data_IF_296470885628
#
_entry.id   IF_296470885628
#
_cell.length_a   1.000
_cell.length_b   1.000
_cell.length_c   1.000
_cell.angle_alpha   90.00
_cell.angle_beta   90.00
_cell.angle_gamma   90.00
#
_symmetry.space_group_name_H-M   'P 1'
#
loop_
_entity.id
_entity.type
_entity.pdbx_description
1 polymer ?
#
# COMPACT_ATOMS: atom_id res chain seq x y z
N UNK A 1 1.06 56.91 -52.98
CA UNK A 1 -0.07 56.38 -52.00
C UNK A 1 -0.15 55.43 -52.11
N UNK A 2 0.30 55.35 -50.43
CA UNK A 2 0.65 53.41 -49.95
C UNK A 2 -0.37 52.73 -49.17
N UNK A 3 -1.21 52.25 -49.67
CA UNK A 3 -2.33 51.42 -49.26
C UNK A 3 -2.03 50.65 -47.50
N UNK A 4 -2.51 50.88 -46.84
CA UNK A 4 -2.53 50.14 -45.38
C UNK A 4 -3.16 48.97 -45.59
N UNK A 5 -2.82 47.82 -45.41
CA UNK A 5 -3.38 46.10 -45.28
C UNK A 5 -5.13 46.22 -44.37
N UNK A 6 -5.65 46.65 -45.08
CA UNK A 6 -7.76 46.28 -44.33
C UNK A 6 -7.40 44.91 -43.56
N UNK A 7 -6.58 44.34 -42.89
CA UNK A 7 -7.25 42.76 -42.39
C UNK A 7 -7.07 43.36 -40.84
N UNK A 8 -8.33 42.76 -40.34
CA UNK A 8 -8.93 42.87 -39.21
C UNK A 8 -7.43 42.06 -37.93
N UNK A 9 -6.59 42.70 -37.75
CA UNK A 9 -6.08 42.03 -36.45
C UNK A 9 -6.31 40.96 -35.63
N UNK A 10 -5.86 39.98 -36.49
CA UNK A 10 -6.31 38.65 -35.15
C UNK A 10 -5.69 38.54 -33.84
N UNK A 11 -6.34 38.46 -32.87
CA UNK A 11 -6.00 38.25 -31.72
C UNK A 11 -5.22 37.29 -31.28
N UNK A 12 -3.86 37.39 -30.33
CA UNK A 12 -3.05 36.26 -29.88
C UNK A 12 -3.69 35.13 -30.00
N UNK A 13 -5.28 34.54 -29.58
CA UNK A 13 -5.58 33.62 -29.32
C UNK A 13 -5.96 32.61 -30.96
N UNK A 14 -6.80 33.61 -31.53
CA UNK A 14 -6.96 33.33 -33.01
C UNK A 14 -5.35 32.61 -33.61
N UNK A 15 -4.10 32.71 -33.43
CA UNK A 15 -3.27 32.60 -33.98
C UNK A 15 -2.25 31.57 -33.39
N UNK A 16 -2.98 31.55 -32.60
CA UNK A 16 -2.56 29.77 -31.63
C UNK A 16 -3.62 28.76 -31.63
N UNK A 17 -4.78 29.44 -32.14
CA UNK A 17 -5.39 27.84 -32.31
C UNK A 17 -5.19 27.93 -33.91
N UNK A 18 -5.38 28.38 -34.81
CA UNK A 18 -4.54 28.67 -35.95
C UNK A 18 -3.42 27.82 -36.47
N UNK A 19 -2.28 27.91 -35.41
CA UNK A 19 -1.18 27.03 -35.78
C UNK A 19 -1.08 25.40 -35.04
N UNK A 20 -2.16 25.14 -34.67
CA UNK A 20 -2.64 23.53 -34.18
C UNK A 20 -1.65 23.47 -33.06
N UNK A 21 -1.21 24.38 -31.78
CA UNK A 21 -0.75 23.85 -30.71
C UNK A 21 -1.45 23.27 -29.99
N UNK A 22 -1.66 22.30 -30.41
CA UNK A 22 -2.27 20.57 -29.27
C UNK A 22 -1.42 20.81 -28.36
N UNK A 23 -2.66 21.36 -27.23
CA UNK A 23 -1.71 21.00 -25.81
C UNK A 23 -1.53 18.91 -25.69
N UNK A 24 -0.17 18.44 -25.65
CA UNK A 24 -0.30 17.03 -25.73
C UNK A 24 -1.36 16.54 -24.43
N UNK A 25 -2.24 15.83 -24.99
CA UNK A 25 -2.79 15.25 -23.96
C UNK A 25 -2.17 14.59 -22.74
N UNK A 26 -2.11 14.51 -21.47
CA UNK A 26 -1.09 13.96 -20.60
C UNK A 26 -1.24 12.47 -20.52
N UNK A 27 -0.48 11.45 -20.78
CA UNK A 27 -0.76 10.39 -20.56
C UNK A 27 -1.90 10.34 -19.12
N UNK A 28 -2.88 8.73 -19.16
CA UNK A 28 -3.70 8.69 -17.67
C UNK A 28 -2.68 8.36 -16.67
N UNK A 29 -2.59 8.78 -15.40
CA UNK A 29 -2.23 8.47 -13.82
C UNK A 29 -3.20 6.64 -13.80
N UNK A 30 -2.34 5.76 -13.20
CA UNK A 30 -2.20 4.90 -12.96
C UNK A 30 -2.58 4.96 -10.81
N UNK A 31 -3.47 4.26 -10.72
CA UNK A 31 -3.30 4.28 -9.31
C UNK A 31 -3.62 3.18 -8.50
N UNK A 32 -3.27 2.55 -7.64
CA UNK A 32 -3.39 1.10 -7.27
C UNK A 32 -2.85 1.35 -5.88
N UNK A 33 -3.47 0.33 -4.61
CA UNK A 33 -3.32 0.41 -3.48
C UNK A 33 -1.68 -0.96 -3.15
N UNK A 34 -0.90 -0.08 -2.51
CA UNK A 34 0.31 -0.39 -2.65
C UNK A 34 0.58 -0.99 -1.01
N UNK A 35 -0.31 -0.76 -0.17
CA UNK A 35 -0.13 -1.28 1.25
C UNK A 35 -1.52 -1.61 1.95
N UNK A 36 -1.66 -2.35 2.82
CA UNK A 36 -2.63 -2.52 3.20
C UNK A 36 -2.31 -2.64 5.26
N UNK A 37 -3.21 -2.07 6.38
CA UNK A 37 -2.87 -2.11 7.07
C UNK A 37 -3.10 -3.23 7.72
N UNK A 38 -2.98 -4.04 8.55
CA UNK A 38 -3.73 -5.00 9.51
C UNK A 38 -3.49 -5.29 11.10
N UNK A 39 -4.20 -4.58 11.62
CA UNK A 39 -4.04 -4.53 13.31
C UNK A 39 -5.78 -5.13 13.81
N UNK A 40 -5.71 -5.93 15.45
CA UNK A 40 -6.37 -6.25 16.08
C UNK A 40 -6.51 -5.57 17.01
N UNK A 41 -5.87 -4.59 17.44
CA UNK A 41 -6.55 -3.36 17.84
C UNK A 41 -7.07 -2.42 17.23
N UNK A 42 -7.95 -0.95 18.25
CA UNK A 42 -8.74 0.00 17.16
C UNK A 42 -7.74 1.35 17.07
N UNK A 43 -8.08 1.66 15.92
CA UNK A 43 -7.61 2.32 15.56
C UNK A 43 -6.66 3.36 16.47
N UNK A 44 -7.42 4.00 17.27
CA UNK A 44 -6.71 5.22 18.77
C UNK A 44 -5.99 4.27 19.38
N UNK A 45 -5.29 3.01 19.55
CA UNK A 45 -5.12 2.59 20.86
C UNK A 45 -3.70 2.69 20.37
N UNK A 46 -2.64 3.29 21.31
CA UNK A 46 -1.35 3.84 21.35
C UNK A 46 -0.41 2.76 20.75
N UNK A 47 -0.69 1.75 21.44
CA UNK A 47 0.47 0.50 21.17
C UNK A 47 -0.19 -0.31 19.64
N UNK A 48 -1.28 0.08 18.67
CA UNK A 48 -1.36 -0.42 17.68
C UNK A 48 -0.32 -0.58 16.64
N UNK A 49 0.56 0.53 16.47
CA UNK A 49 1.65 0.58 15.46
C UNK A 49 2.59 -0.61 15.94
N UNK A 50 2.76 -1.37 17.18
CA UNK A 50 3.69 -2.34 17.28
C UNK A 50 3.14 -3.80 17.26
N UNK A 51 1.90 -4.04 17.16
CA UNK A 51 1.18 -4.88 17.10
C UNK A 51 0.36 -5.07 15.19
N UNK A 52 1.26 -3.96 14.41
CA UNK A 52 0.36 -4.07 12.93
C UNK A 52 1.22 -5.05 12.29
N UNK A 53 0.67 -5.55 11.53
CA UNK A 53 0.92 -6.41 10.41
C UNK A 53 0.89 -5.61 8.77
N UNK A 54 1.61 -5.04 8.11
CA UNK A 54 1.35 -4.43 6.73
C UNK A 54 1.68 -6.13 5.56
N UNK A 55 0.65 -5.92 4.58
CA UNK A 55 0.44 -6.15 3.68
C UNK A 55 0.93 -5.47 2.72
N UNK A 56 1.89 -5.67 1.65
CA UNK A 56 2.56 -4.14 0.70
C UNK A 56 2.81 -5.09 -0.26
N UNK A 57 2.22 -4.49 -1.31
CA UNK A 57 2.63 -4.55 -3.56
C UNK A 57 3.93 -4.83 -3.55
N UNK A 58 4.30 -5.92 -4.08
CA UNK A 58 5.96 -6.17 -4.17
C UNK A 58 6.08 -6.33 -5.90
N UNK A 59 5.36 -5.88 -6.72
CA UNK A 59 5.03 -6.00 -7.88
C UNK A 59 4.40 -7.07 -8.66
N UNK A 60 3.64 -7.19 -9.69
CA UNK A 60 3.45 -8.48 -10.39
C UNK A 60 2.05 -9.53 -9.75
N UNK A 61 1.12 -8.01 -9.44
CA UNK A 61 0.28 -8.72 -8.96
C UNK A 61 0.28 -9.43 -7.60
N UNK A 62 1.76 -10.01 -6.77
CA UNK A 62 2.16 -10.08 -5.67
C UNK A 62 2.63 -9.39 -4.62
N UNK A 63 2.08 -10.06 -3.16
CA UNK A 63 2.13 -9.24 -1.89
C UNK A 63 2.74 -9.89 -1.22
N UNK A 64 3.53 -8.79 -0.26
CA UNK A 64 3.93 -9.57 0.54
C UNK A 64 3.30 -9.19 2.58
N UNK A 65 3.52 -9.97 3.01
CA UNK A 65 2.78 -9.85 4.68
C UNK A 65 4.29 -9.60 5.26
N UNK A 66 4.44 -8.18 6.02
CA UNK A 66 5.56 -7.94 6.60
C UNK A 66 5.58 -7.11 7.87
N UNK A 67 6.56 -7.22 8.70
CA UNK A 67 6.65 -6.56 10.04
C UNK A 67 8.08 -6.41 10.76
N UNK A 68 8.15 -4.82 10.61
CA UNK A 68 9.30 -4.77 11.09
C UNK A 68 10.76 -5.75 10.64
N UNK A 69 10.32 -5.62 8.91
CA UNK A 69 11.14 -6.47 8.74
C UNK A 69 11.49 -7.45 8.17
N UNK A 70 10.60 -8.24 8.82
CA UNK A 70 10.02 -9.50 8.66
C UNK A 70 9.58 -9.55 7.72
N UNK A 71 9.07 -10.86 6.97
CA UNK A 71 8.12 -11.51 5.88
C UNK A 71 7.79 -12.73 6.43
N UNK A 72 6.02 -13.02 6.57
CA UNK A 72 5.51 -14.05 6.85
C UNK A 72 5.41 -15.18 5.45
N UNK A 73 5.76 -16.37 5.93
CA UNK A 73 6.13 -17.70 4.84
C UNK A 73 4.48 -18.00 5.44
N UNK A 74 4.29 -18.70 3.63
CA UNK A 74 3.31 -19.79 3.41
C UNK A 74 2.98 -20.73 4.76
N UNK A 75 4.19 -21.15 5.42
CA UNK A 75 4.21 -22.02 6.37
C UNK A 75 3.50 -21.48 8.44
N UNK A 76 3.95 -19.83 7.93
CA UNK A 76 2.95 -19.36 9.40
C UNK A 76 4.79 -18.39 9.89
N UNK A 77 5.70 -18.62 9.21
CA UNK A 77 7.15 -18.49 10.14
C UNK A 77 7.46 -17.32 9.55
N UNK A 78 8.35 -16.35 10.58
CA UNK A 78 8.67 -15.27 9.73
C UNK A 78 10.25 -15.25 9.54
N UNK A 79 10.44 -14.40 8.23
CA UNK A 79 11.81 -14.54 8.06
C UNK A 79 12.23 -13.04 8.38
N UNK A 80 13.48 -12.69 8.88
CA UNK A 80 13.84 -11.99 8.98
C UNK A 80 15.00 -11.19 8.25
N UNK A 81 15.16 -10.49 7.34
CA UNK A 81 16.49 -10.38 7.08
C UNK A 81 17.07 -10.49 5.95
N UNK A 82 16.18 -11.86 5.21
CA UNK A 82 16.70 -11.71 3.63
C UNK A 82 17.09 -10.82 2.49
N UNK A 83 18.32 -10.49 2.40
CA UNK A 83 18.62 -9.73 1.57
C UNK A 83 17.95 -10.03 -0.19
N UNK A 84 18.04 -8.72 -0.88
CA UNK A 84 17.30 -9.03 -2.17
C UNK A 84 17.91 -10.09 -2.81
N UNK A 85 19.18 -10.47 -3.20
CA UNK A 85 19.81 -11.59 -3.71
C UNK A 85 19.82 -12.90 -2.87
N UNK A 86 19.43 -13.07 -2.06
CA UNK A 86 19.08 -14.54 -0.85
C UNK A 86 17.52 -14.37 -1.60
N UNK A 87 16.85 -13.85 -2.02
CA UNK A 87 15.89 -14.69 -2.53
C UNK A 87 15.58 -15.23 -3.97
N UNK A 88 15.59 -16.69 -3.64
CA UNK A 88 15.18 -17.39 -4.77
C UNK A 88 13.68 -17.61 -4.54
N UNK A 89 13.51 -17.82 -6.16
CA UNK A 89 12.35 -18.15 -6.69
C UNK A 89 11.57 -19.31 -5.47
N UNK A 90 12.00 -20.51 -4.57
CA UNK A 90 11.56 -20.99 -3.96
C UNK A 90 10.47 -20.15 -2.65
N UNK A 91 11.94 -19.26 -2.06
CA UNK A 91 11.64 -18.07 -0.78
C UNK A 91 10.48 -16.82 -1.27
N UNK A 92 10.41 -16.73 -2.90
CA UNK A 92 9.79 -15.53 -3.25
C UNK A 92 7.99 -16.40 -3.27
N UNK A 93 8.10 -17.56 -3.65
CA UNK A 93 6.79 -18.58 -3.67
C UNK A 93 6.60 -18.65 -2.66
N UNK A 94 7.31 -19.05 -1.39
CA UNK A 94 6.84 -19.20 -0.20
C UNK A 94 6.65 -17.61 0.67
N UNK A 95 6.45 -16.79 -0.05
CA UNK A 95 6.48 -15.48 1.12
C UNK A 95 5.58 -14.11 -0.23
N UNK A 96 5.43 -14.80 -1.23
CA UNK A 96 4.68 -13.42 -2.06
C UNK A 96 3.34 -14.60 -2.70
N UNK A 97 2.29 -13.91 -2.34
CA UNK A 97 0.77 -13.74 -2.19
C UNK A 97 0.23 -13.40 -3.24
N UNK A 98 -0.99 -13.80 -3.69
CA UNK A 98 -1.89 -12.87 -4.11
C UNK A 98 -2.15 -11.89 -2.79
N UNK A 99 -3.37 -11.00 -2.95
CA UNK A 99 -3.62 -10.16 -2.28
C UNK A 99 -5.09 -10.69 -1.20
N UNK A 100 -5.68 -11.86 -1.98
CA UNK A 100 -6.89 -11.96 -0.63
C UNK A 100 -5.60 -12.93 0.17
N UNK A 101 -4.58 -13.86 -0.62
CA UNK A 101 -3.83 -15.03 0.17
C UNK A 101 -3.36 -14.56 1.46
N UNK A 102 -2.86 -12.84 0.61
CA UNK A 102 -1.76 -12.55 2.02
C UNK A 102 -2.73 -11.62 2.85
N UNK A 103 -3.95 -11.27 2.31
CA UNK A 103 -4.81 -10.26 4.22
C UNK A 103 -5.19 -11.59 4.94
N UNK A 104 -5.53 -12.49 4.09
CA UNK A 104 -6.12 -13.76 5.09
C UNK A 104 -5.12 -14.40 5.89
N UNK A 105 -3.48 -14.54 5.66
CA UNK A 105 -2.45 -14.41 6.80
C UNK A 105 -2.23 -13.96 7.54
N UNK A 106 -2.36 -12.55 6.76
CA UNK A 106 -1.96 -11.43 7.43
C UNK A 106 -3.18 -11.32 8.98
N UNK A 107 -4.62 -11.72 8.68
CA UNK A 107 -5.54 -11.50 9.86
C UNK A 107 -5.34 -12.60 10.42
N UNK A 108 -5.21 -14.22 10.07
CA UNK A 108 -4.61 -14.65 11.10
C UNK A 108 -3.36 -15.13 11.71
N UNK A 109 -2.54 -14.24 11.41
CA UNK A 109 -1.25 -13.90 12.04
C UNK A 109 -1.56 -12.72 13.21
N UNK A 110 -2.35 -11.93 12.79
CA UNK A 110 -2.56 -10.56 14.14
C UNK A 110 -2.76 -10.28 15.43
N UNK A 111 -3.59 -11.49 15.25
CA UNK A 111 -3.79 -11.80 17.30
C UNK A 111 -2.59 -12.47 17.80
N UNK A 112 -1.75 -13.05 17.28
CA UNK A 112 -0.44 -13.91 18.12
C UNK A 112 0.49 -12.83 17.51
N UNK A 113 0.68 -12.06 16.95
CA UNK A 113 2.16 -11.31 17.20
C UNK A 113 2.62 -10.85 18.92
N UNK A 114 3.34 -10.79 19.32
CA UNK A 114 4.16 -10.89 20.50
C UNK A 114 5.19 -9.31 20.46
N UNK A 115 4.60 -8.69 21.34
CA UNK A 115 5.51 -7.80 21.49
C UNK A 115 5.74 -7.70 23.19
N UNK A 116 6.94 -7.14 23.54
CA UNK A 116 7.05 -7.53 24.89
C UNK A 116 6.99 -8.75 25.71
N UNK A 117 6.79 -9.46 25.40
CA UNK A 117 5.72 -11.10 25.95
C UNK A 117 4.50 -11.03 25.45
N UNK A 118 3.78 -10.12 25.52
CA UNK A 118 1.80 -10.13 24.93
C UNK A 118 1.92 -10.24 23.56
N UNK A 119 1.05 -11.15 23.53
CA UNK A 119 0.32 -11.31 22.10
C UNK A 119 -0.84 -10.14 22.49
N UNK A 120 -1.07 -9.52 20.79
CA UNK A 120 -2.05 -8.43 20.48
C UNK A 120 -3.08 -8.96 20.99
N UNK A 121 -3.82 -9.82 20.89
CA UNK A 121 -4.95 -10.60 22.00
C UNK A 121 -5.12 -10.63 22.86
N UNK A 122 -3.82 -10.89 23.95
CA UNK A 122 -4.06 -10.38 25.36
C UNK A 122 -3.92 -9.24 25.71
N UNK A 123 -3.31 -7.97 24.89
CA UNK A 123 -3.53 -6.80 24.40
C UNK A 123 -4.42 -6.11 24.34
N UNK A 124 -5.34 -6.62 23.53
CA UNK A 124 -6.83 -6.16 23.06
C UNK A 124 -7.79 -6.37 24.23
N UNK A 125 -7.49 -7.62 25.18
CA UNK A 125 -8.81 -8.18 26.26
C UNK A 125 -8.18 -7.38 27.37
N UNK A 126 -7.13 -6.84 27.62
CA UNK A 126 -7.07 -6.34 28.95
C UNK A 126 -7.74 -4.76 28.41
N UNK A 127 -7.34 -4.38 27.38
CA UNK A 127 -7.73 -2.90 27.52
C UNK A 127 -9.60 -2.97 26.85
N UNK A 128 -10.01 -3.81 26.51
CA UNK A 128 -11.39 -4.11 26.05
C UNK A 128 -12.17 -5.22 26.65
N UNK A 129 -12.45 -5.19 27.72
CA UNK A 129 -12.76 -5.68 28.71
C UNK A 129 -14.70 -6.05 28.34
N UNK A 130 -15.07 -7.12 28.39
CA UNK A 130 -16.43 -7.39 27.41
C UNK A 130 -17.45 -6.47 29.04
N UNK A 131 -17.74 -5.67 28.76
CA UNK A 131 -19.25 -4.99 29.53
C UNK A 131 -20.05 -6.43 29.81
N UNK A 132 -19.55 -6.61 31.15
CA UNK A 132 -20.05 -7.61 31.86
C UNK A 132 -21.83 -6.67 32.56
N UNK A 133 -22.46 -7.76 32.02
CA UNK A 133 -23.92 -6.54 31.91
C UNK A 133 -24.57 -7.64 33.48
N UNK A 134 -24.28 -6.58 34.12
CA UNK A 134 -24.97 -6.87 35.57
C UNK A 134 -26.14 -6.77 35.66
#
# INVERSE_FOLDING_TARGET
MTEQPTGKAMTMREIRDRLGHTTPELPDVTVQAIRYEVSLLPEDDVNRHVFTIEVEYRGAARWAVTRHGSCLGVDGTWDFGVKQYDRDDEWLNAHRFDVDTALRLAREAAPHVVVNGQTAIEVYRRTHPEETTR
#
